data_IF_901402612592
#
_entry.id   IF_901402612592
#
_cell.length_a   1.000
_cell.length_b   1.000
_cell.length_c   1.000
_cell.angle_alpha   90.00
_cell.angle_beta   90.00
_cell.angle_gamma   90.00
#
_symmetry.space_group_name_H-M   'P 1'
#
loop_
_entity.id
_entity.type
_entity.pdbx_description
1 polymer ?
#
# COMPACT_ATOMS: atom_id res chain seq x y z
N UNK A 1 -22.55 -10.24 -22.11
CA UNK A 1 -21.30 -10.76 -21.70
C UNK A 1 -22.17 -11.69 -20.73
N UNK A 2 -21.90 -12.76 -20.77
CA UNK A 2 -22.86 -14.11 -20.07
C UNK A 2 -21.50 -14.21 -18.48
N UNK A 3 -22.09 -14.33 -17.56
CA UNK A 3 -20.94 -14.73 -16.57
C UNK A 3 -19.80 -15.55 -16.32
N UNK A 4 -19.78 -16.46 -17.38
CA UNK A 4 -18.82 -17.23 -18.06
C UNK A 4 -17.08 -15.88 -18.71
N UNK A 5 -17.41 -15.13 -19.02
CA UNK A 5 -16.80 -14.19 -19.75
C UNK A 5 -16.10 -13.84 -18.47
N UNK A 6 -16.56 -13.29 -17.61
CA UNK A 6 -15.62 -12.75 -16.67
C UNK A 6 -14.81 -13.59 -15.58
N UNK A 7 -14.80 -14.98 -16.25
CA UNK A 7 -14.06 -15.73 -15.20
C UNK A 7 -12.81 -15.74 -15.62
N UNK A 8 -12.20 -15.23 -17.14
CA UNK A 8 -11.54 -14.90 -17.75
C UNK A 8 -10.45 -13.80 -17.35
N UNK A 9 -11.41 -12.91 -17.09
CA UNK A 9 -10.56 -11.38 -16.97
C UNK A 9 -9.96 -11.62 -15.51
N UNK A 10 -8.45 -10.50 -16.06
CA UNK A 10 -7.83 -10.47 -14.63
C UNK A 10 -8.03 -9.57 -13.59
N UNK A 11 -8.17 -9.47 -12.43
CA UNK A 11 -8.31 -9.07 -11.43
C UNK A 11 -7.72 -7.71 -11.83
N UNK A 12 -8.71 -7.11 -11.15
CA UNK A 12 -8.58 -5.83 -11.62
C UNK A 12 -6.94 -4.46 -10.55
N UNK A 13 -6.93 -5.12 -9.88
CA UNK A 13 -6.12 -4.64 -9.08
C UNK A 13 -4.70 -5.32 -9.79
N UNK A 14 -4.47 -6.34 -10.76
CA UNK A 14 -3.13 -6.64 -11.23
C UNK A 14 -3.10 -5.57 -12.57
N UNK A 15 -4.42 -4.95 -13.18
CA UNK A 15 -3.99 -3.94 -14.26
C UNK A 15 -4.20 -2.93 -14.10
N UNK A 16 -4.04 -2.22 -12.83
CA UNK A 16 -3.60 -1.09 -12.46
C UNK A 16 -2.36 -0.63 -12.04
N UNK A 17 -1.61 0.40 -12.01
CA UNK A 17 -0.50 0.52 -11.35
C UNK A 17 -0.37 0.67 -10.05
N UNK A 18 0.18 -0.05 -8.86
CA UNK A 18 0.10 -0.21 -7.44
C UNK A 18 0.36 1.08 -6.95
N UNK A 19 -0.47 1.90 -6.24
CA UNK A 19 -0.38 2.89 -5.45
C UNK A 19 -0.16 2.95 -4.58
N UNK A 20 0.46 3.81 -3.42
CA UNK A 20 0.66 3.66 -1.77
C UNK A 20 -0.42 4.25 -1.17
N UNK A 21 -1.11 3.23 -0.64
CA UNK A 21 -2.58 3.48 -0.01
C UNK A 21 -2.19 4.74 1.36
N UNK A 22 -3.10 6.04 1.05
CA UNK A 22 -2.82 6.87 2.38
C UNK A 22 -4.01 7.70 2.41
N UNK A 23 -4.60 6.79 4.16
CA UNK A 23 -5.70 7.70 4.54
C UNK A 23 -5.40 8.81 4.98
N UNK A 24 -6.40 9.59 5.04
CA UNK A 24 -6.68 10.94 5.31
C UNK A 24 -8.11 11.12 6.50
N UNK A 25 -7.60 11.43 7.72
CA UNK A 25 -8.70 11.68 8.72
C UNK A 25 -8.64 13.55 9.32
N UNK A 26 -9.53 13.98 9.34
CA UNK A 26 -9.48 14.93 10.54
C UNK A 26 -10.22 16.32 9.41
N UNK A 27 -10.49 15.75 7.91
CA UNK A 27 -10.50 16.95 7.10
C UNK A 27 -12.47 17.19 6.38
N UNK A 28 -13.15 17.68 7.48
CA UNK A 28 -14.55 17.98 6.54
C UNK A 28 -14.20 19.13 5.87
N UNK A 29 -14.34 18.29 4.67
CA UNK A 29 -14.98 18.95 2.83
C UNK A 29 -16.00 19.31 2.77
N UNK A 30 -17.24 18.94 3.67
CA UNK A 30 -18.17 19.23 3.22
C UNK A 30 -18.60 21.22 4.04
N UNK A 31 -18.01 21.21 5.11
CA UNK A 31 -18.69 22.34 6.12
C UNK A 31 -17.19 23.30 6.28
N UNK A 32 -16.01 23.46 5.70
CA UNK A 32 -15.14 23.88 5.76
C UNK A 32 -14.34 23.93 4.67
N UNK A 33 -14.00 25.39 3.99
CA UNK A 33 -13.43 25.34 2.53
C UNK A 33 -11.89 25.10 2.43
N UNK A 34 -11.13 25.61 3.59
CA UNK A 34 -9.73 25.26 4.04
C UNK A 34 -9.90 23.66 4.00
N UNK A 35 -10.23 22.88 4.29
CA UNK A 35 -10.20 21.28 4.41
C UNK A 35 -10.62 20.77 3.20
N UNK A 36 -11.58 21.79 2.54
CA UNK A 36 -12.07 21.40 1.01
C UNK A 36 -11.18 21.28 0.11
N UNK A 37 -10.02 22.40 0.27
CA UNK A 37 -8.95 23.01 -0.83
C UNK A 37 -7.42 21.68 -0.67
N UNK A 38 -7.26 21.98 0.71
CA UNK A 38 -6.85 21.03 1.46
C UNK A 38 -6.78 19.49 0.59
N UNK A 39 -8.02 18.94 1.01
CA UNK A 39 -7.78 18.16 0.31
C UNK A 39 -8.18 17.69 -1.01
N UNK A 40 -8.59 18.55 -1.96
CA UNK A 40 -8.49 18.75 -3.72
C UNK A 40 -6.88 19.09 -3.91
N UNK A 41 -6.11 19.79 -3.20
CA UNK A 41 -5.00 19.70 -3.52
C UNK A 41 -4.38 18.27 -3.41
N UNK A 42 -4.27 17.67 -2.36
CA UNK A 42 -4.11 16.62 -1.98
C UNK A 42 -4.08 15.50 -3.75
N UNK A 43 -6.01 15.76 -3.77
CA UNK A 43 -6.34 14.65 -4.72
C UNK A 43 -5.99 14.78 -6.01
N UNK A 44 -5.87 16.18 -6.38
CA UNK A 44 -5.45 16.60 -7.79
C UNK A 44 -4.32 15.66 -7.94
N UNK A 45 -2.98 15.33 -7.64
CA UNK A 45 -1.86 14.58 -7.27
C UNK A 45 -2.12 13.52 -8.36
N UNK A 46 -3.10 12.69 -8.57
CA UNK A 46 -3.29 11.24 -9.45
C UNK A 46 -3.12 11.50 -10.99
N UNK A 47 -2.92 13.09 -11.52
CA UNK A 47 -2.99 13.52 -12.93
C UNK A 47 -1.68 14.01 -13.06
N UNK A 48 -0.25 14.56 -12.27
CA UNK A 48 0.82 14.54 -12.82
C UNK A 48 1.87 13.95 -12.26
N UNK A 49 2.75 13.99 -13.69
CA UNK A 49 3.32 12.53 -13.99
C UNK A 49 5.03 12.21 -12.95
N UNK A 50 5.21 13.57 -12.21
CA UNK A 50 6.11 13.77 -11.66
C UNK A 50 6.20 13.57 -10.34
N UNK A 51 4.57 13.13 -9.72
CA UNK A 51 4.19 12.99 -8.43
C UNK A 51 4.41 11.84 -7.69
N UNK A 52 4.71 11.27 -6.51
CA UNK A 52 4.63 9.83 -6.11
C UNK A 52 3.28 9.52 -6.39
N UNK A 53 3.78 7.97 -6.44
CA UNK A 53 2.40 7.11 -6.81
C UNK A 53 1.73 7.36 -5.66
N UNK A 54 1.09 8.17 -4.79
CA UNK A 54 0.30 7.69 -3.29
C UNK A 54 -1.49 8.03 -4.25
N UNK A 55 -2.01 7.20 -3.42
CA UNK A 55 -3.27 6.85 -3.26
C UNK A 55 -4.06 7.55 -2.16
N UNK A 56 -4.52 8.88 -2.26
CA UNK A 56 -5.24 9.36 -1.10
C UNK A 56 -6.89 8.79 -0.39
N UNK A 57 -7.09 8.40 0.41
CA UNK A 57 -8.61 8.26 0.80
C UNK A 57 -9.25 8.92 1.99
N UNK A 58 -9.91 9.72 1.76
CA UNK A 58 -10.76 10.13 2.98
C UNK A 58 -11.71 9.34 3.71
N UNK A 59 -11.09 9.22 5.03
CA UNK A 59 -11.62 8.30 5.86
C UNK A 59 -12.26 9.07 6.88
N UNK A 60 -14.38 8.49 6.61
CA UNK A 60 -14.90 8.83 7.26
C UNK A 60 -14.59 8.55 9.08
N UNK A 61 -15.46 9.28 10.03
CA UNK A 61 -15.45 9.00 11.66
C UNK A 61 -15.45 7.61 11.44
N UNK A 62 -16.30 7.02 11.29
CA UNK A 62 -16.80 5.52 11.48
C UNK A 62 -16.12 4.89 10.81
N UNK A 63 -15.26 4.83 9.84
CA UNK A 63 -14.43 3.94 9.47
C UNK A 63 -13.76 3.02 10.22
N UNK A 64 -14.37 1.52 10.02
CA UNK A 64 -13.75 0.62 10.88
C UNK A 64 -12.62 0.14 9.64
N UNK A 65 -11.40 -0.25 10.32
CA UNK A 65 -10.05 -1.04 9.76
C UNK A 65 -10.45 -2.36 9.60
N UNK A 66 -10.24 -3.01 8.90
CA UNK A 66 -10.26 -4.93 8.69
C UNK A 66 -9.25 -5.27 9.68
N UNK A 67 -9.87 -6.83 10.59
CA UNK A 67 -9.54 -6.78 11.65
C UNK A 67 -8.35 -7.74 11.14
N UNK A 68 -7.30 -7.80 12.36
CA UNK A 68 -6.14 -8.29 11.67
C UNK A 68 -6.11 -9.96 11.78
N UNK A 69 -5.91 -10.57 11.34
CA UNK A 69 -6.07 -11.92 11.64
C UNK A 69 -4.68 -12.19 12.03
N UNK A 70 -5.24 -13.39 13.44
CA UNK A 70 -4.43 -14.16 13.88
C UNK A 70 -2.99 -14.90 13.13
N UNK A 71 -1.60 -14.87 13.52
CA UNK A 71 -0.63 -15.60 13.12
C UNK A 71 -0.44 -17.35 13.28
N UNK A 72 -0.95 -17.81 12.63
CA UNK A 72 -1.63 -19.38 12.58
C UNK A 72 0.25 -19.43 12.75
N UNK A 73 0.59 -20.56 12.96
CA UNK A 73 2.15 -21.58 12.71
C UNK A 73 1.71 -22.35 12.21
N UNK A 74 2.72 -21.88 10.73
CA UNK A 74 2.75 -22.52 8.94
C UNK A 74 3.04 -24.47 9.87
N UNK A 75 3.88 -24.81 10.24
CA UNK A 75 4.45 -25.86 10.57
C UNK A 75 4.11 -27.44 10.26
N UNK A 76 2.56 -26.97 9.94
CA UNK A 76 1.32 -28.16 9.83
C UNK A 76 0.57 -27.18 8.55
N UNK A 77 0.29 -26.28 8.12
CA UNK A 77 0.13 -24.90 7.23
C UNK A 77 0.48 -25.75 5.65
N UNK A 78 -0.83 -26.85 5.15
CA UNK A 78 -0.90 -26.84 3.66
C UNK A 78 -1.67 -25.59 3.11
N UNK A 79 -0.90 -24.48 2.44
CA UNK A 79 -1.89 -23.40 1.61
C UNK A 79 -3.38 -23.49 0.73
N UNK A 80 -4.12 -23.65 0.64
CA UNK A 80 -5.52 -23.96 0.04
C UNK A 80 -5.11 -23.68 -1.97
N UNK A 81 -4.43 -22.73 -2.54
CA UNK A 81 -3.39 -22.47 -3.55
C UNK A 81 -2.60 -22.05 -3.44
N UNK A 82 -2.26 -20.87 -4.72
CA UNK A 82 -0.77 -20.41 -4.90
C UNK A 82 -1.02 -18.59 -4.30
N UNK A 83 -1.67 -17.73 -4.96
CA UNK A 83 -2.13 -16.88 -4.22
C UNK A 83 -3.45 -16.37 -3.62
N UNK A 84 -3.17 -15.55 -2.81
CA UNK A 84 -4.51 -15.28 -2.02
C UNK A 84 -5.50 -14.41 -2.05
N UNK A 85 -6.30 -14.82 -2.81
CA UNK A 85 -7.99 -13.67 -3.22
C UNK A 85 -7.96 -12.46 -2.11
N UNK A 86 -8.06 -10.61 -2.93
CA UNK A 86 -8.49 -10.27 -1.77
C UNK A 86 -7.19 -9.19 -1.65
N UNK A 87 -5.93 -10.54 -1.20
CA UNK A 87 -4.20 -9.67 -0.82
C UNK A 87 -3.69 -8.39 -0.89
N UNK A 88 -3.98 -8.39 -2.78
CA UNK A 88 -3.96 -7.03 -3.17
C UNK A 88 -4.91 -6.15 -2.65
N UNK A 89 -5.95 -6.40 -3.57
CA UNK A 89 -7.27 -5.07 -2.87
C UNK A 89 -7.39 -4.24 -1.20
N UNK A 90 -6.88 -5.63 -0.13
CA UNK A 90 -6.55 -5.13 1.06
C UNK A 90 -5.73 -4.03 0.61
N UNK A 91 -4.26 -4.37 0.29
CA UNK A 91 -3.53 -2.99 0.37
C UNK A 91 -3.27 -1.96 -0.63
N UNK A 92 -4.19 -2.46 -1.39
CA UNK A 92 -4.25 -1.36 -2.14
C UNK A 92 -5.60 -0.68 -1.87
N UNK A 93 -6.57 -0.44 -1.24
CA UNK A 93 -8.07 -0.25 -1.04
C UNK A 93 -8.53 0.13 0.50
N UNK A 94 -8.00 -1.06 1.31
CA UNK A 94 -9.00 -1.19 3.04
C UNK A 94 -7.74 -1.08 3.58
N UNK A 95 -6.70 -1.37 3.86
CA UNK A 95 -5.44 -1.22 4.57
C UNK A 95 -4.31 -0.35 4.35
N UNK A 96 -4.44 0.86 4.85
CA UNK A 96 -3.71 2.59 4.37
C UNK A 96 -2.18 1.42 4.71
N UNK A 97 -1.30 2.30 4.13
CA UNK A 97 0.67 2.11 4.56
C UNK A 97 0.55 3.15 6.00
N UNK A 98 -0.38 4.00 5.55
CA UNK A 98 -0.40 5.60 6.45
C UNK A 98 -1.60 5.89 6.63
N UNK A 99 -1.89 6.50 7.98
CA UNK A 99 -2.61 7.46 8.20
C UNK A 99 -2.42 8.93 8.30
N UNK A 100 -2.72 9.76 7.97
CA UNK A 100 -2.72 11.21 8.21
C UNK A 100 -4.02 11.89 8.98
N UNK A 101 -3.91 11.78 10.03
CA UNK A 101 -4.68 13.24 11.19
C UNK A 101 -4.10 14.97 10.67
N UNK A 102 -5.24 15.28 10.35
CA UNK A 102 -5.36 16.63 9.85
C UNK A 102 -6.17 17.36 11.05
N UNK A 103 -5.61 18.57 11.67
CA UNK A 103 -5.86 19.30 12.81
C UNK A 103 -5.97 20.57 12.43
N UNK A 104 -6.67 21.34 12.73
CA UNK A 104 -6.90 23.11 12.56
C UNK A 104 -6.21 23.48 14.13
N UNK A 105 -4.97 23.58 14.02
CA UNK A 105 -4.23 23.89 15.46
C UNK A 105 -2.87 25.06 14.86
N UNK A 106 -3.24 26.31 15.57
CA UNK A 106 -2.24 27.65 15.43
C UNK A 106 -1.42 27.46 16.58
N UNK A 107 0.02 27.28 16.82
CA UNK A 107 1.05 27.77 17.92
C UNK A 107 0.41 28.46 19.07
N UNK A 108 0.02 29.26 18.50
CA UNK A 108 -0.64 30.55 19.61
C UNK A 108 -2.51 30.32 20.20
N UNK A 109 -2.66 29.31 19.82
CA UNK A 109 -3.95 28.96 19.87
C UNK A 109 -4.47 29.42 21.42
N UNK A 110 -5.42 30.08 21.95
CA UNK A 110 -5.60 30.59 23.01
C UNK A 110 -6.45 29.19 24.08
N UNK A 111 -7.15 28.29 23.08
CA UNK A 111 -7.21 26.95 24.05
C UNK A 111 -6.48 25.83 23.37
N UNK A 112 -4.99 26.32 23.59
CA UNK A 112 -3.39 24.89 23.51
C UNK A 112 -3.85 23.71 23.89
N UNK A 113 -4.09 24.10 25.23
CA UNK A 113 -4.16 22.65 26.29
C UNK A 113 -5.83 21.76 25.27
N UNK A 114 -6.59 22.12 25.14
CA UNK A 114 -7.37 21.91 25.06
C UNK A 114 -7.52 20.99 23.64
N UNK A 115 -7.45 21.97 22.44
CA UNK A 115 -6.89 21.29 21.21
C UNK A 115 -5.91 20.73 21.25
N UNK A 116 -5.02 20.57 21.56
CA UNK A 116 -3.83 19.45 21.68
C UNK A 116 -4.44 18.42 22.57
N UNK A 117 -4.96 18.24 22.98
CA UNK A 117 -5.56 17.35 24.10
C UNK A 117 -6.44 16.62 22.91
N UNK A 118 -7.47 17.08 22.22
CA UNK A 118 -8.25 16.53 20.99
C UNK A 118 -7.50 16.03 19.98
N UNK A 119 -5.97 16.51 19.58
CA UNK A 119 -5.35 16.50 18.74
C UNK A 119 -4.85 14.75 19.19
N UNK A 120 -4.14 14.89 20.08
CA UNK A 120 -3.13 13.47 20.92
C UNK A 120 -4.42 12.35 20.49
N UNK A 121 -5.88 12.72 21.43
CA UNK A 121 -6.63 11.58 21.54
C UNK A 121 -7.19 11.19 20.19
N UNK A 122 -7.51 11.87 19.21
CA UNK A 122 -7.73 11.63 17.45
C UNK A 122 -6.64 10.27 17.39
N UNK A 123 -5.07 11.49 17.28
CA UNK A 123 -4.13 10.34 16.84
C UNK A 123 -4.09 8.84 18.18
N UNK A 124 -4.23 8.72 19.36
CA UNK A 124 -4.20 7.75 19.88
C UNK A 124 -5.00 6.69 19.32
N UNK A 125 -6.44 7.07 19.30
CA UNK A 125 -7.84 6.58 19.03
C UNK A 125 -7.52 5.51 17.49
N UNK A 126 -6.92 5.94 16.74
CA UNK A 126 -6.46 5.85 15.02
C UNK A 126 -5.10 4.66 15.44
N UNK A 127 -3.90 4.49 15.93
CA UNK A 127 -3.13 3.61 16.75
C UNK A 127 -3.87 2.63 17.22
N UNK A 128 -4.89 2.52 18.41
CA UNK A 128 -5.40 1.28 18.68
C UNK A 128 -5.78 1.26 17.81
N UNK A 129 -6.64 1.37 16.91
CA UNK A 129 -7.66 0.30 15.45
C UNK A 129 -6.30 0.00 14.77
N UNK A 130 -6.05 0.54 14.32
CA UNK A 130 -4.47 0.18 13.74
C UNK A 130 -3.51 -0.67 14.20
N UNK A 131 -3.59 -1.48 15.65
CA UNK A 131 -2.91 -1.91 16.35
C UNK A 131 -2.91 -3.44 15.66
N UNK A 132 -1.59 -3.74 15.62
CA UNK A 132 -0.58 -5.10 14.64
C UNK A 132 -1.13 -4.95 13.32
N UNK A 133 -1.50 -3.64 12.58
CA UNK A 133 -1.20 -3.69 11.09
C UNK A 133 0.16 -3.30 10.28
N UNK A 134 1.00 -2.69 11.64
CA UNK A 134 2.46 -1.41 11.43
C UNK A 134 1.82 -0.72 10.55
N UNK A 135 1.13 0.00 10.11
CA UNK A 135 0.27 1.04 9.63
C UNK A 135 1.24 2.25 10.05
N UNK A 136 1.81 3.54 9.46
CA UNK A 136 2.31 4.55 10.34
C UNK A 136 1.12 5.44 10.18
N UNK A 137 1.58 6.48 11.56
CA UNK A 137 0.28 7.56 11.81
C UNK A 137 1.37 8.41 11.87
N UNK A 138 0.68 9.71 11.34
CA UNK A 138 1.60 11.17 11.22
C UNK A 138 0.06 11.61 11.43
N UNK A 139 0.52 13.17 12.12
CA UNK A 139 0.11 14.28 12.45
C UNK A 139 0.01 15.63 11.41
N UNK A 140 -0.74 16.26 10.72
CA UNK A 140 -1.05 17.90 10.06
C UNK A 140 -1.20 18.56 11.14
N UNK A 141 -0.28 19.48 11.50
CA UNK A 141 -1.12 20.65 12.09
C UNK A 141 -1.46 21.90 11.02
N UNK A 142 -2.83 22.07 10.54
CA UNK A 142 -3.28 23.25 9.55
C UNK A 142 -3.57 24.34 10.25
N UNK A 143 -2.08 25.38 9.67
CA UNK A 143 -2.17 26.79 10.29
C UNK A 143 -2.64 27.69 9.37
N UNK A 144 -3.37 28.53 9.79
CA UNK A 144 -4.30 29.38 9.21
C UNK A 144 -3.22 31.01 9.54
N UNK A 145 -3.05 31.40 10.56
CA UNK A 145 -1.63 32.61 10.29
C UNK A 145 -0.86 31.91 10.04
N UNK A 146 -0.34 33.64 8.99
CA UNK A 146 1.18 33.66 8.04
C UNK A 146 2.28 33.08 9.37
N UNK A 147 3.42 32.47 9.28
CA UNK A 147 4.45 32.01 10.22
C UNK A 147 5.06 33.49 10.06
N UNK A 148 5.31 34.13 11.61
CA UNK A 148 6.05 35.10 12.41
C UNK A 148 7.47 34.53 12.97
N UNK A 149 8.34 34.50 11.38
CA UNK A 149 9.48 33.98 11.55
C UNK A 149 10.27 33.87 12.80
N UNK A 150 10.32 35.30 13.65
CA UNK A 150 11.33 35.31 14.68
C UNK A 150 10.81 34.75 16.13
N UNK A 151 9.25 34.84 16.39
CA UNK A 151 8.54 33.93 17.57
C UNK A 151 8.08 32.57 17.84
N UNK A 152 7.63 32.06 16.49
CA UNK A 152 7.49 31.03 16.47
C UNK A 152 8.29 29.51 16.11
N UNK A 153 9.26 29.50 15.97
CA UNK A 153 10.58 29.33 16.17
C UNK A 153 10.96 28.70 17.10
N UNK A 154 10.87 29.44 18.53
CA UNK A 154 11.33 28.58 19.81
C UNK A 154 9.65 28.32 20.31
N UNK A 155 8.70 28.59 20.36
CA UNK A 155 7.47 28.22 20.62
C UNK A 155 6.84 27.18 19.83
N UNK A 156 7.03 27.48 18.95
CA UNK A 156 6.56 25.84 18.13
C UNK A 156 7.24 24.99 18.31
N UNK A 157 8.65 25.20 18.46
CA UNK A 157 9.55 24.00 19.15
C UNK A 157 9.19 23.25 19.95
N UNK A 158 9.03 24.27 20.96
CA UNK A 158 8.29 23.75 22.13
C UNK A 158 7.16 23.13 22.47
N UNK A 159 5.86 23.36 21.82
CA UNK A 159 5.06 22.98 21.22
C UNK A 159 4.29 21.68 20.56
N UNK A 160 5.34 21.77 19.59
CA UNK A 160 5.40 20.35 18.94
C UNK A 160 6.45 19.27 20.09
N UNK A 161 6.78 19.66 20.43
CA UNK A 161 7.51 18.74 21.23
C UNK A 161 6.72 18.33 22.60
N UNK A 162 5.69 18.83 23.00
CA UNK A 162 4.82 19.02 23.64
C UNK A 162 3.69 17.73 23.26
N UNK A 163 3.55 17.64 21.93
CA UNK A 163 2.25 16.94 21.01
C UNK A 163 3.62 15.52 20.96
N UNK A 164 4.68 15.51 20.71
CA UNK A 164 5.22 14.67 20.30
C UNK A 164 5.09 13.75 21.67
N UNK A 165 5.22 13.96 22.25
CA UNK A 165 5.18 13.44 24.02
C UNK A 165 3.83 12.83 24.21
N UNK A 166 3.15 13.53 23.97
CA UNK A 166 1.65 13.36 23.99
C UNK A 166 1.12 12.20 23.70
N UNK A 167 0.80 12.60 22.58
CA UNK A 167 0.60 11.56 21.46
C UNK A 167 1.60 10.04 21.11
N UNK A 168 2.87 10.18 21.88
CA UNK A 168 3.89 8.91 21.69
C UNK A 168 4.39 9.40 19.63
N UNK A 169 4.39 10.10 18.94
CA UNK A 169 4.89 10.24 18.20
C UNK A 169 6.26 10.66 17.66
N UNK A 170 6.66 10.01 16.69
CA UNK A 170 8.35 9.82 16.42
C UNK A 170 8.79 11.68 15.76
N UNK A 171 10.02 12.47 15.79
CA UNK A 171 9.80 13.74 14.97
C UNK A 171 9.73 13.39 13.58
N UNK A 172 9.58 12.36 13.12
CA UNK A 172 8.93 12.27 11.56
C UNK A 172 7.69 12.15 11.30
N UNK A 173 6.96 12.19 12.13
CA UNK A 173 5.43 12.13 11.88
C UNK A 173 4.37 12.99 12.32
N UNK A 174 4.72 14.57 12.43
CA UNK A 174 4.51 15.64 12.70
C UNK A 174 4.70 16.29 11.59
N UNK A 175 3.53 17.23 11.16
CA UNK A 175 3.81 18.61 9.87
C UNK A 175 3.08 19.36 9.88
N UNK A 176 3.70 20.37 9.64
CA UNK A 176 2.92 21.70 9.35
C UNK A 176 2.45 22.09 7.96
N UNK A 177 1.12 22.61 7.93
CA UNK A 177 0.86 22.60 6.75
C UNK A 177 -0.20 24.37 7.03
N UNK A 178 0.70 25.33 6.13
CA UNK A 178 0.29 26.59 6.14
C UNK A 178 -0.89 26.92 4.93
N UNK A 179 -1.62 27.37 5.63
CA UNK A 179 -2.85 27.94 4.51
C UNK A 179 -2.94 29.14 3.94
N UNK A 180 -2.15 28.92 2.69
CA UNK A 180 -1.85 30.42 2.35
C UNK A 180 -2.07 30.16 0.63
N UNK A 181 -1.50 31.08 -0.63
CA UNK A 181 -1.58 31.38 -1.54
C UNK A 181 -0.27 29.84 -2.11
N UNK A 182 0.30 29.68 -1.83
CA UNK A 182 1.45 28.37 -2.02
C UNK A 182 0.93 26.72 -1.40
N UNK A 183 -0.39 26.54 -1.00
CA UNK A 183 -0.84 25.23 -0.85
C UNK A 183 -0.10 23.85 -1.92
N UNK A 184 -0.44 24.27 -2.97
CA UNK A 184 -0.30 23.14 -3.71
C UNK A 184 1.38 22.81 -3.83
N UNK A 185 1.89 23.42 -3.39
CA UNK A 185 3.97 23.50 -3.17
C UNK A 185 3.72 22.66 -1.73
N UNK A 186 3.65 23.19 -0.56
CA UNK A 186 3.52 22.46 0.39
C UNK A 186 2.27 20.92 0.55
N UNK A 187 1.87 20.78 0.14
CA UNK A 187 0.38 19.64 -0.41
C UNK A 187 1.51 18.78 -1.05
N UNK A 188 2.38 18.97 -2.18
CA UNK A 188 3.48 18.48 -2.50
C UNK A 188 4.73 17.92 -2.22
N UNK A 189 5.00 18.87 -0.79
CA UNK A 189 5.85 17.99 -0.04
C UNK A 189 5.14 17.35 1.19
N UNK A 190 4.24 17.40 1.45
CA UNK A 190 3.75 16.67 2.62
C UNK A 190 3.40 15.22 1.59
N UNK A 191 2.80 15.14 0.60
CA UNK A 191 2.54 13.77 -0.57
C UNK A 191 4.00 13.03 -0.54
N UNK A 192 4.89 13.74 -0.53
CA UNK A 192 6.75 13.17 -0.51
C UNK A 192 6.72 12.46 0.75
N UNK A 193 6.99 13.65 1.75
CA UNK A 193 7.09 12.93 3.10
C UNK A 193 5.98 11.57 3.67
N UNK A 194 4.48 11.47 2.96
CA UNK A 194 3.76 10.43 3.21
C UNK A 194 4.33 9.55 2.33
N UNK A 195 4.83 9.57 0.89
CA UNK A 195 5.23 8.50 0.68
C UNK A 195 6.77 7.96 0.99
N UNK A 196 7.73 8.52 1.58
CA UNK A 196 8.44 7.96 2.22
C UNK A 196 8.04 7.06 3.45
N UNK A 197 7.12 7.80 4.28
CA UNK A 197 6.38 7.22 5.39
C UNK A 197 5.92 5.34 4.83
N UNK A 198 5.01 5.44 3.69
CA UNK A 198 4.68 4.58 3.02
C UNK A 198 6.02 3.48 2.90
N UNK A 199 6.89 3.65 1.97
CA UNK A 199 8.21 2.93 1.78
C UNK A 199 8.51 2.29 3.18
N UNK A 200 8.39 2.77 4.07
CA UNK A 200 9.30 2.21 5.27
C UNK A 200 8.51 1.32 5.77
N UNK A 201 6.80 1.58 5.54
CA UNK A 201 6.26 0.29 6.31
C UNK A 201 6.27 -0.61 4.57
N UNK A 202 6.17 -0.61 3.84
CA UNK A 202 5.96 -1.33 2.36
C UNK A 202 7.92 -2.32 3.29
N UNK A 203 8.78 -1.61 3.18
CA UNK A 203 9.80 -2.10 3.77
C UNK A 203 10.08 -3.46 4.73
N UNK A 204 9.24 -2.69 5.71
CA UNK A 204 8.59 -3.78 7.22
C UNK A 204 7.98 -5.02 6.70
N UNK A 205 7.60 -4.69 5.85
CA UNK A 205 6.38 -5.95 5.52
C UNK A 205 6.93 -6.91 4.52
N UNK A 206 8.03 -6.59 3.59
CA UNK A 206 8.88 -7.30 2.96
C UNK A 206 9.85 -8.44 3.41
N UNK A 207 10.39 -7.58 5.31
CA UNK A 207 11.61 -7.89 5.98
C UNK A 207 10.35 -8.84 6.78
N UNK A 208 9.21 -9.16 7.28
CA UNK A 208 8.58 -10.06 7.53
C UNK A 208 8.51 -11.06 6.67
N UNK A 209 8.03 -10.76 5.56
CA UNK A 209 7.73 -12.07 4.27
C UNK A 209 9.03 -12.50 4.30
N UNK A 210 10.05 -12.51 3.73
CA UNK A 210 11.58 -12.77 3.91
C UNK A 210 11.95 -13.14 5.20
N UNK A 211 11.91 -13.22 6.67
CA UNK A 211 12.07 -13.94 7.99
C UNK A 211 10.88 -14.96 7.54
N UNK A 212 9.95 -14.61 7.62
CA UNK A 212 8.67 -15.95 7.00
C UNK A 212 9.44 -17.16 6.25
N UNK A 213 10.00 -16.42 5.20
CA UNK A 213 10.21 -17.44 4.05
C UNK A 213 11.46 -18.72 4.50
N UNK A 214 12.36 -17.91 5.23
CA UNK A 214 13.46 -18.43 5.81
C UNK A 214 13.01 -19.90 6.10
N UNK A 215 11.75 -19.95 7.29
CA UNK A 215 11.35 -20.80 8.10
C UNK A 215 10.61 -22.87 7.00
N UNK A 216 10.59 -21.99 5.49
CA UNK A 216 9.72 -22.68 4.80
C UNK A 216 10.54 -24.25 4.08
N UNK A 217 9.51 -25.86 3.79
CA UNK A 217 10.55 -26.15 3.37
C UNK A 217 9.93 -26.53 1.46
N UNK A 218 11.42 -26.25 0.92
CA UNK A 218 10.93 -26.24 0.03
C UNK A 218 10.19 -27.76 -1.20
N UNK A 219 10.27 -28.55 -0.86
CA UNK A 219 9.69 -29.61 -0.89
C UNK A 219 8.00 -29.73 -0.53
N UNK A 220 7.57 -28.98 0.63
CA UNK A 220 6.10 -28.86 0.83
C UNK A 220 5.71 -27.90 0.30
N UNK A 221 6.55 -26.68 0.36
CA UNK A 221 5.79 -24.88 0.96
C UNK A 221 5.65 -24.30 -0.85
N UNK A 222 6.28 -24.78 -1.90
CA UNK A 222 6.44 -24.56 -3.18
C UNK A 222 5.26 -23.11 -3.39
N UNK A 223 3.92 -23.14 -3.32
CA UNK A 223 3.12 -22.38 -3.32
C UNK A 223 3.31 -21.27 -2.96
N UNK A 224 3.75 -21.10 -1.17
CA UNK A 224 4.15 -20.26 -0.19
C UNK A 224 5.14 -19.31 -0.61
N UNK A 225 6.32 -20.40 -1.68
CA UNK A 225 7.56 -19.88 -2.33
C UNK A 225 7.26 -18.63 -3.46
N UNK A 226 6.42 -19.14 -4.03
CA UNK A 226 5.33 -18.49 -5.46
C UNK A 226 5.18 -16.88 -4.69
N UNK A 227 4.29 -17.41 -3.55
CA UNK A 227 3.25 -16.62 -2.72
C UNK A 227 3.81 -15.19 -2.52
N UNK A 228 5.22 -15.63 -1.66
CA UNK A 228 5.99 -14.72 -0.87
C UNK A 228 6.83 -14.26 -1.96
N UNK A 229 7.30 -14.29 -2.75
CA UNK A 229 8.00 -13.87 -4.21
C UNK A 229 7.00 -12.74 -4.83
N UNK A 230 6.25 -13.50 -5.16
CA UNK A 230 4.75 -12.39 -6.00
C UNK A 230 4.89 -10.76 -4.30
N UNK A 231 4.01 -11.06 -3.66
CA UNK A 231 4.03 -10.14 -2.54
C UNK A 231 5.16 -9.08 -2.36
N UNK A 232 6.39 -9.90 -2.35
CA UNK A 232 7.74 -9.11 -1.95
C UNK A 232 7.91 -8.39 -3.22
N UNK A 233 7.42 -8.35 -4.76
CA UNK A 233 7.75 -7.97 -5.98
C UNK A 233 6.32 -7.12 -6.07
N UNK A 234 5.12 -7.10 -5.21
CA UNK A 234 4.16 -6.07 -5.33
C UNK A 234 4.64 -4.66 -4.79
N UNK A 235 5.50 -5.22 -3.51
CA UNK A 235 5.30 -4.32 -2.00
C UNK A 235 6.47 -3.12 -3.36
N UNK A 236 7.77 -4.19 -3.80
CA UNK A 236 8.41 -3.55 -4.35
C UNK A 236 8.09 -2.28 -5.52
N UNK A 237 6.97 -2.88 -5.93
CA UNK A 237 6.02 -1.99 -7.49
C UNK A 237 5.78 -1.06 -6.19
N UNK A 238 4.55 -0.79 -5.36
CA UNK A 238 4.61 0.42 -4.20
C UNK A 238 5.21 1.39 -3.66
N UNK A 239 6.52 0.89 -4.28
CA UNK A 239 7.47 1.55 -3.32
C UNK A 239 8.25 2.24 -4.69
N UNK A 240 7.88 2.07 -5.94
CA UNK A 240 8.74 2.51 -7.47
C UNK A 240 10.08 1.66 -7.17
N UNK A 241 10.27 0.47 -7.08
CA UNK A 241 11.39 -0.22 -7.07
C UNK A 241 11.59 -1.59 -7.69
N UNK A 242 11.09 -0.77 -9.54
CA UNK A 242 11.08 -1.90 -10.53
C UNK A 242 11.77 -2.61 -10.50
N UNK A 243 13.23 -2.68 -10.56
CA UNK A 243 14.27 -3.50 -11.08
C UNK A 243 13.92 -4.56 -9.42
N UNK A 244 13.90 -4.31 -8.50
CA UNK A 244 13.97 -5.59 -7.61
C UNK A 244 12.71 -6.11 -7.68
N UNK A 245 11.31 -5.30 -8.28
CA UNK A 245 10.12 -5.80 -8.20
C UNK A 245 9.84 -7.11 -9.27
N UNK A 246 10.77 -6.79 -10.36
CA UNK A 246 11.18 -7.77 -11.76
C UNK A 246 11.59 -9.22 -11.57
N UNK A 247 13.09 -8.76 -10.93
CA UNK A 247 13.44 -9.91 -9.62
C UNK A 247 12.85 -11.05 -9.10
N UNK A 248 11.99 -10.44 -8.03
CA UNK A 248 10.96 -10.98 -7.28
C UNK A 248 10.00 -11.37 -7.96
N UNK A 249 9.31 -11.00 -9.30
CA UNK A 249 8.52 -11.59 -9.88
C UNK A 249 9.12 -12.80 -11.07
N UNK A 250 10.40 -12.58 -11.67
CA UNK A 250 10.62 -13.56 -12.50
C UNK A 250 10.87 -14.98 -11.33
N UNK A 251 11.55 -14.79 -10.19
CA UNK A 251 11.88 -15.70 -8.92
C UNK A 251 10.53 -16.31 -8.93
N UNK A 252 9.38 -15.51 -8.61
CA UNK A 252 7.98 -16.14 -8.61
C UNK A 252 7.48 -16.97 -9.49
N UNK A 253 7.61 -16.26 -10.86
CA UNK A 253 7.61 -17.43 -11.80
C UNK A 253 8.01 -18.81 -12.33
N UNK A 254 9.54 -18.53 -12.11
CA UNK A 254 10.26 -19.93 -11.64
C UNK A 254 10.39 -20.70 -10.69
N UNK A 255 9.78 -20.67 -9.70
CA UNK A 255 9.10 -21.06 -8.68
C UNK A 255 7.84 -21.72 -9.12
N UNK A 256 7.17 -21.35 -10.01
CA UNK A 256 5.70 -21.79 -10.00
C UNK A 256 6.33 -22.92 -11.39
N UNK A 257 7.09 -22.80 -11.94
CA UNK A 257 7.48 -23.62 -12.98
C UNK A 257 7.99 -24.81 -12.36
N UNK A 258 8.26 -24.84 -11.32
CA UNK A 258 9.14 -26.01 -10.34
C UNK A 258 8.09 -27.17 -10.35
N UNK A 259 6.96 -26.06 -10.10
CA UNK A 259 5.39 -26.66 -9.81
C UNK A 259 5.07 -27.73 -9.99
N UNK A 260 4.85 -29.20 -9.02
CA UNK A 260 4.28 -30.13 -9.74
C UNK A 260 3.06 -29.83 -10.10
N UNK A 261 2.61 -29.86 -11.58
CA UNK A 261 1.90 -29.81 -12.12
C UNK A 261 0.56 -31.56 -12.32
N UNK A 262 -0.59 -31.00 -11.27
CA UNK A 262 -1.52 -32.44 -11.18
C UNK A 262 -2.98 -32.04 -11.94
N UNK A 263 -3.65 -32.80 -12.71
CA UNK A 263 -5.33 -32.30 -12.78
C UNK A 263 -5.94 -31.81 -12.10
N UNK A 264 -5.75 -31.84 -10.39
CA UNK A 264 -6.34 -31.26 -9.74
C UNK A 264 -5.73 -29.51 -9.62
N UNK A 265 -4.85 -28.96 -9.98
CA UNK A 265 -4.16 -28.23 -9.30
C UNK A 265 -3.75 -26.83 -11.24
N UNK A 266 -3.83 -28.00 -12.50
CA UNK A 266 -3.13 -27.02 -13.48
C UNK A 266 -4.14 -25.87 -13.96
N UNK A 267 -5.28 -25.86 -13.73
CA UNK A 267 -6.00 -24.67 -13.98
C UNK A 267 -5.15 -23.66 -13.39
N UNK A 268 -5.11 -23.27 -11.88
CA UNK A 268 -5.13 -22.32 -10.66
C UNK A 268 -3.41 -22.65 -11.28
N UNK A 269 -2.73 -22.77 -11.28
CA UNK A 269 -1.46 -22.55 -11.68
C UNK A 269 -1.06 -22.33 -13.22
N UNK A 270 -1.58 -22.85 -13.89
CA UNK A 270 -1.94 -21.96 -15.11
C UNK A 270 -2.05 -20.31 -15.31
N UNK A 271 -3.21 -20.03 -14.34
CA UNK A 271 -4.06 -18.58 -14.29
C UNK A 271 -3.26 -17.93 -13.61
N UNK A 272 -2.40 -18.31 -12.46
CA UNK A 272 -1.40 -17.20 -11.49
C UNK A 272 -0.29 -17.33 -12.40
N UNK A 273 0.23 -18.41 -13.31
CA UNK A 273 1.09 -18.26 -14.06
C UNK A 273 1.27 -16.69 -15.57
N UNK A 274 -0.17 -16.90 -16.06
CA UNK A 274 -0.34 -15.89 -16.40
C UNK A 274 -0.65 -14.35 -15.68
N UNK A 275 -0.93 -14.72 -14.39
CA UNK A 275 -0.99 -12.90 -13.54
C UNK A 275 0.59 -12.81 -13.55
N UNK A 276 1.40 -13.49 -12.96
CA UNK A 276 3.01 -13.41 -12.90
C UNK A 276 3.37 -12.76 -14.28
N UNK A 277 3.28 -13.79 -15.19
CA UNK A 277 3.93 -13.42 -16.84
C UNK A 277 3.41 -11.77 -17.16
N UNK A 278 2.51 -11.55 -16.80
CA UNK A 278 1.54 -10.00 -17.40
C UNK A 278 2.50 -9.13 -16.02
N UNK A 279 2.46 -9.32 -14.72
CA UNK A 279 3.79 -8.50 -14.10
C UNK A 279 4.82 -8.16 -14.45
N UNK A 280 5.54 -9.36 -14.66
CA UNK A 280 6.84 -9.17 -15.84
C UNK A 280 7.19 -8.51 -16.82
N UNK A 281 6.23 -9.08 -17.64
CA UNK A 281 5.98 -8.10 -18.95
C UNK A 281 5.68 -6.60 -18.75
N UNK A 282 4.39 -6.17 -17.88
CA UNK A 282 4.09 -4.99 -17.33
C UNK A 282 5.80 -4.16 -17.01
N UNK A 283 6.48 -4.65 -15.89
CA UNK A 283 7.87 -4.49 -15.02
C UNK A 283 8.45 -3.95 -16.62
N UNK A 284 8.75 -4.71 -17.38
CA UNK A 284 9.64 -5.05 -18.41
C UNK A 284 9.37 -3.77 -19.14
N UNK A 285 8.44 -3.26 -19.51
CA UNK A 285 7.81 -2.00 -20.35
C UNK A 285 7.93 -0.93 -19.31
N UNK A 286 7.82 -0.90 -18.30
CA UNK A 286 8.32 0.62 -17.18
C UNK A 286 9.79 0.65 -17.50
N UNK A 287 9.90 -0.07 -17.51
CA UNK A 287 12.07 -0.29 -17.11
C UNK A 287 12.62 -0.24 -18.55
N UNK A 288 11.95 -0.17 -19.66
CA UNK A 288 12.05 0.39 -21.06
C UNK A 288 12.73 -0.93 -21.63
N UNK A 289 12.10 -2.27 -21.54
CA UNK A 289 12.82 -3.49 -22.12
C UNK A 289 11.73 -4.50 -22.71
N UNK A 290 11.40 -3.77 -23.32
CA UNK A 290 10.23 -4.18 -24.62
C UNK A 290 10.36 -5.73 -24.97
N UNK A 291 11.98 -5.86 -25.46
CA UNK A 291 12.51 -6.72 -26.15
C UNK A 291 12.32 -8.00 -25.20
N UNK A 292 12.43 -8.00 -23.96
CA UNK A 292 12.50 -8.68 -23.15
C UNK A 292 11.57 -9.09 -22.43
N UNK A 293 10.20 -7.98 -22.58
CA UNK A 293 8.62 -8.61 -22.28
C UNK A 293 8.51 -9.74 -23.40
N UNK A 294 8.69 -9.26 -24.59
CA UNK A 294 8.30 -10.21 -25.79
C UNK A 294 8.86 -11.25 -25.46
N UNK A 295 9.85 -11.69 -25.53
CA UNK A 295 10.60 -12.66 -25.27
C UNK A 295 10.24 -13.39 -23.74
N UNK A 296 9.73 -13.09 -22.88
CA UNK A 296 9.23 -14.11 -21.76
C UNK A 296 7.75 -14.51 -22.31
N UNK A 297 6.97 -13.14 -22.58
CA UNK A 297 5.41 -13.80 -22.94
C UNK A 297 5.56 -14.64 -23.93
N UNK A 298 6.74 -14.56 -25.15
CA UNK A 298 6.43 -15.73 -26.08
C UNK A 298 6.75 -17.13 -25.61
N UNK A 299 7.44 -17.47 -24.30
CA UNK A 299 8.37 -18.54 -23.63
C UNK A 299 7.39 -18.91 -22.64
N UNK A 300 6.48 -18.18 -22.11
CA UNK A 300 5.00 -18.26 -21.47
C UNK A 300 4.04 -18.94 -22.21
N UNK A 301 4.08 -18.35 -23.28
CA UNK A 301 3.00 -19.22 -24.22
C UNK A 301 3.47 -20.64 -24.82
N UNK A 302 4.83 -20.43 -25.54
CA UNK A 302 5.09 -22.23 -25.60
C UNK A 302 4.99 -23.25 -24.48
N UNK A 303 5.30 -22.37 -23.17
CA UNK A 303 4.75 -23.71 -22.26
C UNK A 303 3.93 -24.39 -21.93
N UNK A 304 2.72 -23.10 -21.96
CA UNK A 304 1.31 -23.44 -21.43
C UNK A 304 0.32 -23.66 -22.69
N UNK A 305 0.74 -23.48 -23.98
CA UNK A 305 -0.27 -23.85 -24.97
C UNK A 305 -0.84 -25.11 -24.79
N UNK A 306 -0.29 -26.10 -24.32
CA UNK A 306 -0.67 -27.75 -24.23
C UNK A 306 -1.00 -27.94 -23.12
N UNK A 307 -0.87 -27.06 -22.11
CA UNK A 307 -1.77 -27.40 -20.62
C UNK A 307 -2.89 -27.27 -20.42
N UNK A 308 -4.17 -28.06 -21.02
CA UNK A 308 -5.40 -27.82 -20.98
C UNK A 308 -6.09 -28.49 -19.07
N UNK A 309 -5.96 -27.63 -18.01
CA UNK A 309 -6.80 -28.37 -17.05
C UNK A 309 -8.09 -28.51 -17.20
N UNK A 310 -8.85 -29.12 -16.33
CA UNK A 310 -10.09 -29.79 -16.38
C UNK A 310 -11.50 -28.49 -16.40
N UNK A 311 -12.48 -28.44 -17.25
CA UNK A 311 -13.05 -27.21 -17.06
C UNK A 311 -13.83 -26.83 -15.73
N UNK A 312 -14.52 -28.37 -14.82
CA UNK A 312 -14.75 -28.47 -13.97
C UNK A 312 -14.02 -27.61 -12.70
N UNK A 313 -12.49 -27.31 -12.86
CA UNK A 313 -12.41 -26.61 -11.79
C UNK A 313 -11.45 -25.30 -12.26
N UNK A 314 -12.08 -24.87 -13.08
CA UNK A 314 -12.17 -23.32 -13.40
C UNK A 314 -12.27 -22.63 -12.06
N UNK A 315 -13.04 -22.47 -10.63
CA UNK A 315 -12.96 -21.88 -9.64
C UNK A 315 -11.80 -21.65 -8.75
N UNK A 316 -10.61 -22.83 -9.38
CA UNK A 316 -9.91 -22.62 -7.98
C UNK A 316 -8.63 -21.84 -7.85
N UNK A 317 -8.99 -20.73 -8.76
CA UNK A 317 -7.60 -19.20 -8.93
C UNK A 317 -8.36 -18.73 -8.01
N UNK A 318 -10.02 -18.60 -7.76
CA UNK A 318 -10.57 -17.68 -6.22
C UNK A 318 -10.35 -18.30 -5.43
N UNK A 319 -9.20 -18.96 -4.37
CA UNK A 319 -8.88 -20.07 -3.88
C UNK A 319 -8.41 -18.71 -2.46
#
# INVERSE_FOLDING_TARGET
MTNLDRDFEFPAELLVQPQALVGISGLDTLNNAVHRAVWDALSASRRQQDRPPVQFKLLAASHEFPRPKSKKSYDQHIPKGVLKRGWMHKHLTQVPSVVVVFCDLDWDDPQWEERKLECVSRVQSLREALKGRGSRVCLVLIQRKAPNLAVEDTLGAERAKEIFQAADLSNKSLYILPHNEHLLGFTAKLESAFYDLAKSYYQHEIRQIKQHREHLNKKNHQYLYVRHHFKIGFFCELRQDLVTAHCHYEEAYNSLLEARLLDTNEFEVKTVAGYISYKVSRVHFALNRPRDAISHFKAHIEHYRHKTGHNLLLFQHYA
#
